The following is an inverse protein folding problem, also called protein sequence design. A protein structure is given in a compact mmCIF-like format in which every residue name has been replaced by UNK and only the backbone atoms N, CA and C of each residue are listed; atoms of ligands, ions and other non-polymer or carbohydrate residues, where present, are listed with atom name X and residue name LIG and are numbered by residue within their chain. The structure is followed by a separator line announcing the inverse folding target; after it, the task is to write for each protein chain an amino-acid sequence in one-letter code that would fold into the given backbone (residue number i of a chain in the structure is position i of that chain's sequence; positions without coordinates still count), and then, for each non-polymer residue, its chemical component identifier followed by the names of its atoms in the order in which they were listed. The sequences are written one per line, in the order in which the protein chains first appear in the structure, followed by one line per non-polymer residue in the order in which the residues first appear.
data_IF_637233776746
#
_entry.id   IF_637233776746
#
_cell.length_a   1.000
_cell.length_b   1.000
_cell.length_c   1.000
_cell.angle_alpha   90.00
_cell.angle_beta   90.00
_cell.angle_gamma   90.00
#
_symmetry.space_group_name_H-M   'P 1'
#
loop_
_entity.id
_entity.type
_entity.pdbx_description
1 polymer ?
#
# COMPACT_ATOMS: atom_id res chain seq x y z
N UNK A 1 -11.06 8.86 -13.41
CA UNK A 1 -9.87 8.31 -13.99
C UNK A 1 -8.77 7.60 -13.39
N UNK A 2 -8.70 6.25 -13.45
CA UNK A 2 -7.67 5.92 -12.89
C UNK A 2 -6.12 6.65 -13.33
N UNK A 3 -4.89 7.16 -12.58
CA UNK A 3 -3.78 7.73 -12.62
C UNK A 3 -2.39 6.56 -12.02
N UNK A 4 -1.70 6.25 -12.95
CA UNK A 4 -0.52 5.77 -12.12
C UNK A 4 0.59 6.47 -11.67
N UNK A 5 -0.07 7.66 -11.87
CA UNK A 5 1.36 8.60 -11.94
C UNK A 5 0.67 9.83 -10.68
N UNK A 6 -0.52 9.37 -10.08
CA UNK A 6 -1.15 10.61 -9.24
C UNK A 6 -0.47 10.51 -7.83
N UNK A 7 -0.20 11.94 -6.99
CA UNK A 7 0.47 11.32 -6.02
C UNK A 7 -0.53 10.44 -4.86
N UNK A 8 0.75 9.89 -3.98
CA UNK A 8 -0.11 9.19 -3.02
C UNK A 8 -0.15 10.07 -1.86
N UNK A 9 -1.24 9.81 -1.29
CA UNK A 9 -1.60 10.67 -0.01
C UNK A 9 -2.21 9.83 1.15
N UNK A 10 -1.69 9.44 2.29
CA UNK A 10 -1.90 8.78 3.62
C UNK A 10 -3.17 8.76 3.57
N UNK A 11 -3.87 8.10 4.37
CA UNK A 11 -5.26 8.08 4.54
C UNK A 11 -6.49 8.79 3.67
N UNK A 12 -5.81 8.95 2.60
CA UNK A 12 -6.60 9.98 1.60
C UNK A 12 -7.01 8.51 0.24
N UNK A 13 -6.01 8.82 -0.31
CA UNK A 13 -5.81 8.42 -2.09
C UNK A 13 -4.53 8.09 -2.70
N UNK A 14 -4.27 7.11 -3.91
CA UNK A 14 -3.37 6.57 -4.10
C UNK A 14 -4.32 6.45 -5.50
N UNK A 15 -3.74 6.93 -7.15
CA UNK A 15 -4.40 6.12 -8.21
C UNK A 15 -5.31 7.00 -8.44
N UNK A 16 -5.64 7.78 -8.18
CA UNK A 16 -6.96 8.86 -8.21
C UNK A 16 -8.34 7.21 -7.43
N UNK A 17 -7.87 6.41 -6.79
CA UNK A 17 -8.89 5.86 -5.75
C UNK A 17 -8.97 6.23 -4.72
N UNK A 18 -10.15 6.57 -4.00
CA UNK A 18 -10.24 6.73 -2.54
C UNK A 18 -10.65 6.81 -1.45
N UNK A 19 -9.78 6.39 -0.36
CA UNK A 19 -9.95 5.04 0.93
C UNK A 19 -11.79 5.19 0.90
N UNK A 20 -12.22 4.38 1.58
CA UNK A 20 -13.51 4.62 2.48
C UNK A 20 -14.69 4.81 1.28
N UNK A 21 -14.51 4.61 -0.21
CA UNK A 21 -15.60 5.16 -0.54
C UNK A 21 -15.90 3.38 -1.20
N UNK A 22 -17.01 3.07 -2.21
CA UNK A 22 -17.62 2.34 -2.66
C UNK A 22 -16.70 1.63 -4.09
N UNK A 23 -16.49 0.25 -3.78
CA UNK A 23 -15.65 -0.09 -5.42
C UNK A 23 -17.08 -0.14 -6.36
N UNK A 24 -18.00 0.24 -6.15
CA UNK A 24 -19.07 0.06 -7.41
C UNK A 24 -18.92 1.45 -8.32
N UNK A 25 -18.25 2.72 -7.71
CA UNK A 25 -17.82 3.49 -8.46
C UNK A 25 -16.90 3.76 -9.12
N UNK A 26 -16.27 2.66 -9.46
CA UNK A 26 -15.07 2.92 -10.05
C UNK A 26 -15.29 1.36 -11.01
N UNK A 27 -16.06 0.34 -10.77
CA UNK A 27 -16.03 -0.78 -11.78
C UNK A 27 -16.25 -0.61 -12.99
N UNK A 28 -16.77 0.08 -13.47
CA UNK A 28 -17.00 0.49 -14.90
C UNK A 28 -15.94 0.85 -15.29
N UNK A 29 -15.25 1.66 -15.45
CA UNK A 29 -13.75 2.22 -15.62
C UNK A 29 -12.87 0.74 -15.82
N UNK A 30 -12.94 0.28 -14.77
CA UNK A 30 -11.96 -1.11 -14.40
C UNK A 30 -12.14 -1.76 -15.36
N UNK A 31 -13.37 -2.07 -15.56
CA UNK A 31 -13.30 -3.61 -16.61
C UNK A 31 -13.65 -2.96 -17.83
N UNK A 32 -13.99 -1.69 -17.95
CA UNK A 32 -13.88 -1.60 -19.46
C UNK A 32 -12.25 -0.75 -19.83
N UNK A 33 -11.24 -0.63 -18.94
CA UNK A 33 -10.10 0.09 -19.86
C UNK A 33 -8.86 -0.20 -19.19
N UNK A 34 -9.00 -1.02 -18.24
CA UNK A 34 -7.89 -2.37 -17.34
C UNK A 34 -7.89 -3.47 -17.46
N UNK A 35 -6.88 -4.31 -17.63
CA UNK A 35 -6.57 -5.62 -17.18
C UNK A 35 -6.88 -5.64 -15.81
N UNK A 36 -7.95 -6.24 -15.58
CA UNK A 36 -8.18 -6.76 -14.30
C UNK A 36 -8.14 -8.30 -13.57
N UNK A 37 -7.54 -8.28 -12.37
CA UNK A 37 -7.38 -9.44 -11.78
C UNK A 37 -7.84 -9.83 -10.58
N UNK A 38 -8.96 -10.18 -10.29
CA UNK A 38 -9.72 -10.57 -8.98
C UNK A 38 -9.75 -11.55 -8.08
N UNK A 39 -9.36 -10.92 -6.94
CA UNK A 39 -9.15 -12.44 -6.12
C UNK A 39 -9.87 -12.25 -4.64
N UNK A 40 -10.69 -13.56 -3.82
CA UNK A 40 -11.16 -13.38 -2.91
C UNK A 40 -10.56 -13.76 -1.70
N UNK A 41 -10.51 -13.30 -0.33
CA UNK A 41 -9.81 -13.59 0.59
C UNK A 41 -11.07 -14.18 2.01
N UNK A 42 -11.01 -15.56 2.35
CA UNK A 42 -11.93 -15.51 3.71
C UNK A 42 -10.91 -15.60 4.69
N UNK A 43 -11.37 -14.76 5.57
CA UNK A 43 -11.25 -14.17 7.21
C UNK A 43 -11.25 -15.27 8.15
N UNK A 44 -10.83 -15.61 9.07
CA UNK A 44 -11.20 -16.66 10.01
C UNK A 44 -12.40 -16.57 10.64
N UNK A 45 -13.10 -15.31 10.51
CA UNK A 45 -14.62 -15.09 11.05
C UNK A 45 -15.58 -15.53 10.16
N UNK A 46 -15.05 -16.28 9.25
CA UNK A 46 -16.13 -16.52 7.67
C UNK A 46 -16.44 -15.66 6.71
N UNK A 47 -16.30 -14.01 7.02
CA UNK A 47 -16.23 -13.15 6.22
C UNK A 47 -15.06 -13.00 5.09
N UNK A 48 -15.40 -12.28 4.22
CA UNK A 48 -14.75 -12.11 2.90
C UNK A 48 -13.85 -10.62 2.33
N UNK A 49 -12.94 -10.84 1.83
CA UNK A 49 -12.37 -9.54 2.02
C UNK A 49 -11.97 -9.81 0.03
N UNK A 50 -12.03 -8.65 -0.77
CA UNK A 50 -11.90 -9.21 -2.22
C UNK A 50 -10.55 -8.07 -2.49
N UNK A 51 -10.06 -8.40 -3.40
CA UNK A 51 -8.66 -7.54 -3.95
C UNK A 51 -9.15 -7.39 -5.51
N UNK A 52 -8.77 -6.73 -6.20
CA UNK A 52 -8.93 -5.89 -7.76
C UNK A 52 -7.60 -5.03 -7.95
N UNK A 53 -6.57 -6.28 -8.99
CA UNK A 53 -5.05 -5.66 -9.11
C UNK A 53 -5.50 -5.40 -10.88
N UNK A 54 -5.52 -3.87 -11.28
CA UNK A 54 -5.48 -3.33 -12.46
C UNK A 54 -4.11 -3.02 -12.94
N UNK A 55 -3.90 -3.90 -14.06
CA UNK A 55 -2.99 -3.59 -15.46
C UNK A 55 -1.39 -3.93 -14.36
N UNK A 56 -1.41 -4.93 -13.21
CA UNK A 56 -0.77 -5.45 -12.80
C UNK A 56 0.35 -3.89 -11.66
N UNK A 57 -0.46 -3.41 -11.09
CA UNK A 57 0.16 -2.08 -10.91
C UNK A 57 -0.34 -1.49 -9.66
N UNK A 58 -1.83 -1.64 -9.83
CA UNK A 58 -2.82 -0.82 -8.40
C UNK A 58 -3.50 -2.01 -8.24
N UNK A 59 -3.29 -2.35 -6.66
CA UNK A 59 -4.31 -3.15 -5.90
C UNK A 59 -5.36 -2.60 -4.74
N UNK A 60 -6.26 -2.59 -5.14
CA UNK A 60 -7.51 -1.96 -4.66
C UNK A 60 -8.41 -3.36 -3.60
N UNK A 61 -8.47 -2.82 -2.64
CA UNK A 61 -8.84 -4.18 -1.24
C UNK A 61 -10.50 -3.33 -0.99
N UNK A 62 -11.17 -4.32 -0.64
CA UNK A 62 -12.23 -4.14 -0.09
C UNK A 62 -12.96 -5.22 0.65
N UNK A 63 -13.70 -4.68 1.93
CA UNK A 63 -14.90 -5.38 2.61
C UNK A 63 -15.73 -5.86 1.51
N UNK A 64 -16.57 -7.14 2.17
CA UNK A 64 -17.30 -7.60 1.88
C UNK A 64 -18.86 -6.67 1.03
N UNK A 65 -18.77 -5.82 1.86
CA UNK A 65 -19.61 -4.53 0.83
C UNK A 65 -19.34 -3.34 -0.11
N UNK A 66 -18.09 -4.31 -0.01
CA UNK A 66 -17.49 -3.40 -0.89
C UNK A 66 -16.63 -1.72 -0.88
N UNK A 67 -16.67 -1.38 0.48
CA UNK A 67 -16.29 -0.53 0.83
C UNK A 67 -14.42 -0.41 0.72
N UNK A 68 -13.73 0.48 0.14
CA UNK A 68 -12.43 0.33 0.41
C UNK A 68 -11.58 0.83 1.39
N UNK A 69 -10.61 -0.30 1.89
CA UNK A 69 -10.28 -0.34 2.88
C UNK A 69 -8.56 -0.06 2.79
N UNK A 70 -7.90 -0.76 1.79
CA UNK A 70 -6.86 -0.21 1.44
C UNK A 70 -6.43 0.05 -0.49
N UNK A 71 -5.64 0.66 -0.54
CA UNK A 71 -4.99 0.82 -2.42
C UNK A 71 -3.49 0.78 -1.79
N UNK A 72 -3.27 -0.30 -2.84
CA UNK A 72 -1.46 -0.65 -2.72
C UNK A 72 -1.24 -0.48 -4.23
N UNK A 73 0.17 -0.10 -4.41
CA UNK A 73 0.92 -0.38 -5.54
C UNK A 73 2.41 -0.71 -5.77
N UNK A 74 2.77 -1.29 -6.60
CA UNK A 74 3.95 -2.39 -7.18
C UNK A 74 5.05 -1.08 -8.12
N UNK A 75 6.54 -1.64 -8.44
CA UNK A 75 7.05 -0.55 -8.83
C UNK A 75 6.66 -0.17 -10.36
N UNK A 76 6.04 -0.92 -11.01
CA UNK A 76 5.07 -0.03 -11.82
C UNK A 76 4.36 1.24 -11.81
N UNK A 77 3.99 1.76 -10.29
CA UNK A 77 3.83 2.81 -10.54
C UNK A 77 4.20 4.06 -10.61
N UNK A 78 3.99 5.38 -10.68
CA UNK A 78 4.98 6.53 -10.53
C UNK A 78 4.84 7.18 -9.77
N UNK A 79 3.85 7.70 -9.44
CA UNK A 79 3.27 8.80 -8.16
C UNK A 79 4.06 8.59 -7.11
N UNK A 80 4.46 9.82 -6.37
CA UNK A 80 5.25 9.75 -5.42
C UNK A 80 4.43 9.71 -3.89
N UNK A 81 4.93 9.82 -3.01
CA UNK A 81 4.74 10.26 -1.50
C UNK A 81 5.42 11.51 -1.11
N UNK A 82 4.37 12.40 -0.86
CA UNK A 82 5.58 13.78 -0.33
C UNK A 82 6.34 14.20 -1.16
N UNK A 83 6.03 13.82 -2.75
CA UNK A 83 7.27 14.44 -3.53
C UNK A 83 9.08 13.30 -3.38
N UNK A 84 9.24 12.44 -2.41
CA UNK A 84 10.47 12.13 -1.98
C UNK A 84 10.13 10.61 -1.90
N UNK A 85 8.92 9.65 -2.28
CA UNK A 85 9.24 8.24 -1.70
C UNK A 85 7.99 7.78 -2.81
N UNK A 86 8.64 6.46 -3.32
CA UNK A 86 8.22 5.84 -4.12
C UNK A 86 8.20 4.26 -4.63
N UNK A 87 7.62 3.35 -4.89
CA UNK A 87 7.65 2.12 -4.76
C UNK A 87 8.60 1.71 -5.77
N UNK A 88 9.72 0.95 -5.55
CA UNK A 88 11.10 0.24 -6.02
C UNK A 88 12.21 1.22 -5.36
N UNK A 89 12.09 2.46 -4.61
CA UNK A 89 12.69 3.17 -4.00
C UNK A 89 13.85 1.67 -3.26
N UNK A 90 15.26 1.92 -2.83
CA UNK A 90 15.84 1.37 -1.81
C UNK A 90 15.74 2.17 -0.85
N UNK A 91 16.25 1.09 0.42
CA UNK A 91 15.53 1.11 1.63
C UNK A 91 16.64 2.03 2.30
N UNK A 92 18.13 2.12 1.79
CA UNK A 92 19.56 3.08 2.20
C UNK A 92 18.46 4.91 2.12
N UNK A 93 18.01 5.07 0.84
CA UNK A 93 17.25 5.80 0.29
C UNK A 93 16.46 6.64 1.07
N UNK A 94 15.76 6.14 1.46
CA UNK A 94 14.37 5.87 2.49
C UNK A 94 14.69 6.74 3.63
N UNK A 95 16.23 5.83 3.99
CA UNK A 95 16.44 6.13 5.92
C UNK A 95 16.97 7.50 5.59
N UNK A 96 17.75 8.09 4.53
CA UNK A 96 18.12 9.25 4.06
C UNK A 96 17.05 10.79 4.05
N UNK A 97 16.02 10.13 3.62
CA UNK A 97 15.17 11.44 3.24
C UNK A 97 13.69 11.13 4.26
N UNK A 98 13.87 10.41 5.12
CA UNK A 98 13.31 10.19 6.21
C UNK A 98 13.72 10.31 7.97
N UNK A 99 12.53 10.48 8.73
CA UNK A 99 13.64 10.87 10.21
C UNK A 99 13.44 8.99 11.16
N UNK A 100 12.36 8.49 11.14
CA UNK A 100 12.44 7.20 11.79
C UNK A 100 11.49 6.27 10.73
N UNK A 101 11.83 5.08 10.60
CA UNK A 101 11.33 3.98 9.91
C UNK A 101 10.99 2.86 11.20
N UNK A 102 9.64 2.20 11.35
CA UNK A 102 9.44 1.53 12.39
C UNK A 102 8.65 0.15 11.34
N UNK A 103 9.56 -1.07 12.23
CA UNK A 103 8.70 -2.06 11.28
C UNK A 103 7.34 -2.84 12.29
N UNK A 104 6.29 -2.81 11.44
CA UNK A 104 5.28 -4.25 11.95
C UNK A 104 5.07 -4.65 11.20
N UNK A 105 5.16 -6.24 11.83
CA UNK A 105 4.32 -7.28 11.06
C UNK A 105 5.10 -7.27 9.58
N UNK A 106 5.85 -7.07 9.03
CA UNK A 106 6.49 -6.76 7.70
C UNK A 106 6.57 -5.60 6.98
N UNK A 107 5.86 -4.86 7.77
CA UNK A 107 5.71 -3.68 7.26
C UNK A 107 5.94 -2.37 7.63
N UNK A 108 6.87 -1.63 6.86
CA UNK A 108 7.13 -0.27 7.63
C UNK A 108 6.77 0.84 7.45
N UNK A 109 6.77 1.70 8.78
CA UNK A 109 5.79 3.10 9.17
C UNK A 109 7.15 3.68 8.45
N UNK A 110 6.86 4.86 8.30
CA UNK A 110 7.63 5.83 8.12
C UNK A 110 7.11 7.23 8.75
N UNK A 111 7.96 7.88 9.47
CA UNK A 111 7.85 9.10 10.48
C UNK A 111 6.09 9.53 10.70
N UNK A 112 5.96 7.90 11.81
CA UNK A 112 4.94 7.77 12.50
C UNK A 112 3.44 8.12 11.70
N UNK A 113 3.35 7.78 10.28
CA UNK A 113 2.50 8.27 9.51
C UNK A 113 1.58 6.75 9.23
N UNK A 114 0.84 6.59 10.00
CA UNK A 114 -0.15 5.43 10.21
C UNK A 114 -1.10 4.89 8.94
N UNK A 115 -0.61 5.87 8.18
CA UNK A 115 -2.27 6.09 6.52
C UNK A 115 -1.07 5.47 5.37
N UNK A 116 0.08 5.25 5.65
CA UNK A 116 1.07 4.58 4.12
C UNK A 116 2.22 3.84 5.38
N UNK A 117 2.30 2.63 4.63
CA UNK A 117 3.67 1.99 5.29
C UNK A 117 4.13 1.29 3.05
N UNK A 118 5.49 0.94 3.09
CA UNK A 118 5.89 -0.03 2.39
C UNK A 118 5.90 -1.32 3.39
N UNK A 119 6.01 -2.46 2.04
CA UNK A 119 5.99 -4.09 2.67
C UNK A 119 7.25 -4.69 2.72
N UNK A 120 8.17 -5.25 3.49
CA UNK A 120 9.00 -5.71 3.12
C UNK A 120 9.20 -7.36 2.62
N UNK A 121 9.72 -7.22 1.50
CA UNK A 121 9.98 -8.44 0.37
C UNK A 121 10.56 -9.28 1.80
N UNK A 122 10.16 -10.86 1.60
CA UNK A 122 10.04 -11.90 2.10
C UNK A 122 11.70 -12.04 1.57
N UNK A 123 12.91 -13.07 2.59
CA UNK A 123 12.52 -13.29 4.14
C UNK A 123 12.20 -12.07 5.30
N UNK A 124 12.61 -11.17 4.60
CA UNK A 124 12.56 -9.62 5.68
C UNK A 124 11.09 -9.49 6.14
N UNK A 125 10.11 -9.38 5.91
CA UNK A 125 8.94 -9.39 6.29
C UNK A 125 9.16 -10.61 7.84
N UNK A 126 9.44 -11.57 7.56
CA UNK A 126 9.50 -12.51 8.59
C UNK A 126 10.45 -12.51 9.71
N UNK A 127 11.79 -12.10 9.55
CA UNK A 127 12.92 -12.31 10.40
C UNK A 127 13.42 -10.95 10.69
N UNK A 128 13.22 -9.84 9.82
CA UNK A 128 13.50 -8.16 10.44
C UNK A 128 12.58 -7.83 11.38
N UNK A 129 13.02 -7.24 12.43
CA UNK A 129 12.26 -6.29 13.71
C UNK A 129 13.11 -4.67 13.84
N UNK A 130 13.82 -4.65 13.15
CA UNK A 130 14.86 -3.29 12.74
C UNK A 130 15.11 -3.52 11.40
N UNK A 131 15.32 -1.52 11.24
CA UNK A 131 15.46 -1.44 10.15
C UNK A 131 17.34 -1.48 9.76
N UNK A 132 17.78 -1.47 10.64
CA UNK A 132 19.34 -1.72 10.61
C UNK A 132 19.54 -2.92 10.77
N UNK A 133 19.24 -3.84 10.47
CA UNK A 133 19.22 -5.45 10.31
C UNK A 133 19.07 -5.29 8.74
N UNK A 134 18.59 -4.45 7.75
CA UNK A 134 17.86 -5.25 6.37
C UNK A 134 19.22 -4.38 5.65
N UNK A 135 19.77 -4.90 4.25
CA UNK A 135 20.66 -4.20 3.50
C UNK A 135 19.97 -3.30 2.91
N UNK A 136 20.70 -1.87 2.85
CA UNK A 136 20.56 -0.63 2.34
C UNK A 136 20.17 -0.70 1.01
N UNK A 137 20.46 -1.76 0.03
CA UNK A 137 20.39 -1.64 -1.37
C UNK A 137 19.21 -2.21 -1.21
N UNK A 138 18.06 -2.91 -0.38
CA UNK A 138 17.15 -3.19 -0.54
C UNK A 138 15.94 -2.69 -1.38
N UNK A 139 15.31 -3.04 -2.41
CA UNK A 139 14.21 -2.20 -3.22
C UNK A 139 13.05 -2.91 -2.69
N UNK A 140 12.09 -1.49 -1.76
CA UNK A 140 10.93 -1.52 -1.40
C UNK A 140 9.56 -1.68 -2.71
N UNK A 141 9.09 -2.52 -3.25
CA UNK A 141 8.44 -2.45 -4.49
C UNK A 141 6.78 -2.18 -4.33
N UNK A 142 6.43 -2.03 -2.85
CA UNK A 142 4.96 -2.75 -2.46
C UNK A 142 4.93 -1.36 -1.75
N UNK A 143 3.53 -0.25 -2.10
CA UNK A 143 3.34 0.44 -0.96
C UNK A 143 2.19 0.25 -1.00
N UNK A 144 1.38 0.22 0.54
CA UNK A 144 -0.36 0.59 0.92
C UNK A 144 -0.22 1.70 1.15
N UNK A 145 -1.90 2.29 1.32
CA UNK A 145 -2.29 3.53 2.22
C UNK A 145 -3.85 2.68 2.87
N UNK A 146 -4.24 2.88 3.75
CA UNK A 146 -5.46 2.25 4.97
C UNK A 146 -5.02 3.40 5.83
N UNK A 147 -5.88 2.30 6.91
CA UNK A 147 -5.74 2.87 9.06
C UNK A 147 -5.19 2.24 9.22
N UNK A 148 -3.87 2.24 9.41
CA UNK A 148 -2.89 0.92 10.20
C UNK A 148 -2.73 2.00 12.07
N UNK A 149 -3.99 2.92 12.07
CA UNK A 149 -3.55 3.40 13.22
C UNK A 149 -3.59 2.34 14.58
N UNK A 150 -4.33 1.29 14.47
CA UNK A 150 -3.75 -0.22 15.46
C UNK A 150 -2.45 -0.12 15.90
N UNK A 151 -1.50 0.35 14.93
CA UNK A 151 0.02 0.69 15.44
C UNK A 151 0.43 1.36 16.53
N UNK A 152 -0.31 2.25 16.26
CA UNK A 152 0.38 3.90 17.27
C UNK A 152 -0.34 3.21 18.75
N UNK A 153 1.00 3.41 19.25
CA UNK A 153 1.05 3.17 20.30
C UNK A 153 0.52 4.71 21.34
N UNK A 154 0.55 5.86 20.80
CA UNK A 154 -0.07 6.97 21.46
C UNK A 154 -1.71 7.37 21.14
N UNK A 155 -1.86 5.56 20.92
CA UNK A 155 -3.79 5.86 20.18
C UNK A 155 -4.99 5.07 20.97
#
# INVERSE_FOLDING_TARGET
MFDFSAEIKSFHSLGNVLLNTNISVYLAEMYADHCVEYKEYLLPDASKRFAYVLDDTLTISTESDGNIFSIGCNQNYKGLYKNLLYAGQEIGEIKKLTYRQRIFNGSIIIDEDFGFLFILPSPFDEISDSIDSIPSDLKLNEIYIGDYSFWDPCK
#
